data_IF_677714837554
#
_entry.id   IF_677714837554
#
_cell.length_a   1.000
_cell.length_b   1.000
_cell.length_c   1.000
_cell.angle_alpha   90.00
_cell.angle_beta   90.00
_cell.angle_gamma   90.00
#
_symmetry.space_group_name_H-M   'P 1'
#
loop_
_entity.id
_entity.type
_entity.pdbx_description
1 polymer ?
#
# COMPACT_ATOMS: atom_id res chain seq x y z
N UNK A 1 -1.50 25.21 34.03
CA UNK A 1 -0.84 25.47 32.62
C UNK A 1 -0.55 23.88 31.88
N UNK A 2 -0.25 22.84 32.27
CA UNK A 2 -0.83 21.48 31.92
C UNK A 2 -1.90 20.96 31.07
N UNK A 3 -2.84 21.60 32.11
CA UNK A 3 -4.05 21.07 31.62
C UNK A 3 -4.94 21.75 30.46
N UNK A 4 -3.79 23.24 30.51
CA UNK A 4 -4.50 24.16 29.27
C UNK A 4 -4.68 23.17 28.19
N UNK A 5 -2.95 22.34 28.33
CA UNK A 5 -2.66 21.58 26.58
C UNK A 5 -3.40 20.26 26.41
N UNK A 6 -3.77 19.64 27.28
CA UNK A 6 -4.53 18.52 27.35
C UNK A 6 -6.11 18.89 26.80
N UNK A 7 -6.57 19.95 27.34
CA UNK A 7 -8.36 20.29 27.19
C UNK A 7 -7.97 21.05 25.65
N UNK A 8 -6.56 21.67 25.04
CA UNK A 8 -6.96 22.22 23.42
C UNK A 8 -6.64 21.27 22.84
N UNK A 9 -6.16 20.09 22.98
CA UNK A 9 -5.52 18.85 22.53
C UNK A 9 -6.80 17.74 22.20
N UNK A 10 -7.98 17.63 23.34
CA UNK A 10 -9.12 17.30 23.18
C UNK A 10 -10.20 17.81 22.12
N UNK A 11 -10.60 19.34 22.60
CA UNK A 11 -10.83 20.26 21.74
C UNK A 11 -10.98 19.91 20.63
N UNK A 12 -9.49 19.77 19.60
CA UNK A 12 -8.64 19.84 18.26
C UNK A 12 -9.10 18.16 18.24
N UNK A 13 -9.32 17.47 18.86
CA UNK A 13 -9.57 16.21 18.60
C UNK A 13 -11.03 16.28 18.20
N UNK A 14 -11.58 16.44 19.06
CA UNK A 14 -12.89 16.51 19.03
C UNK A 14 -13.85 16.98 17.89
N UNK A 15 -13.06 18.53 17.73
CA UNK A 15 -13.39 19.25 16.22
C UNK A 15 -13.46 18.44 14.84
N UNK A 16 -11.96 17.70 14.97
CA UNK A 16 -11.70 16.96 13.64
C UNK A 16 -12.37 15.73 13.86
N UNK A 17 -13.14 14.93 14.80
CA UNK A 17 -13.99 14.07 14.27
C UNK A 17 -15.25 14.62 14.51
N UNK A 18 -15.87 15.56 14.59
CA UNK A 18 -17.21 16.22 14.41
C UNK A 18 -16.81 16.65 12.42
N UNK A 19 -15.94 17.14 12.14
CA UNK A 19 -15.93 17.53 11.13
C UNK A 19 -15.08 16.54 10.08
N UNK A 20 -14.79 14.96 10.14
CA UNK A 20 -15.20 13.85 9.77
C UNK A 20 -16.35 13.09 9.22
N UNK A 21 -17.22 13.20 10.85
CA UNK A 21 -18.58 12.80 10.70
C UNK A 21 -19.20 13.48 9.78
N UNK A 22 -19.47 14.74 9.72
CA UNK A 22 -20.35 15.53 8.60
C UNK A 22 -19.24 15.26 7.12
N UNK A 23 -18.42 14.80 6.98
CA UNK A 23 -17.71 14.91 5.76
C UNK A 23 -18.31 13.34 5.20
N UNK A 24 -18.26 12.52 6.42
CA UNK A 24 -19.18 11.20 6.14
C UNK A 24 -20.34 11.43 5.34
N UNK A 25 -21.24 12.49 5.99
CA UNK A 25 -22.53 12.68 5.72
C UNK A 25 -22.86 13.01 4.41
N UNK A 26 -21.86 14.52 4.10
CA UNK A 26 -21.99 14.95 2.66
C UNK A 26 -21.09 14.36 1.47
N UNK A 27 -20.07 12.98 2.18
CA UNK A 27 -19.97 11.94 1.05
C UNK A 27 -20.76 10.91 1.03
N UNK A 28 -21.91 10.72 2.00
CA UNK A 28 -22.82 9.39 1.64
C UNK A 28 -23.85 10.11 0.42
N UNK A 29 -24.16 11.78 0.67
CA UNK A 29 -25.28 12.37 -0.53
C UNK A 29 -24.22 12.41 -1.50
N UNK A 30 -23.29 13.00 -1.83
CA UNK A 30 -22.51 12.70 -3.10
C UNK A 30 -22.40 11.17 -3.46
N UNK A 31 -22.01 10.45 -2.98
CA UNK A 31 -22.31 8.78 -3.30
C UNK A 31 -23.52 8.51 -4.26
N UNK A 32 -24.85 8.83 -3.43
CA UNK A 32 -26.28 8.45 -4.11
C UNK A 32 -26.05 9.35 -5.58
N UNK A 33 -25.42 10.24 -5.35
CA UNK A 33 -25.39 11.33 -7.02
C UNK A 33 -24.34 10.73 -7.87
N UNK A 34 -23.31 10.68 -7.55
CA UNK A 34 -21.92 10.48 -8.33
C UNK A 34 -21.80 8.55 -8.65
N UNK A 35 -23.09 7.93 -8.06
CA UNK A 35 -22.63 6.84 -8.99
C UNK A 35 -22.93 6.63 -9.97
N UNK A 36 -23.39 6.93 -11.15
CA UNK A 36 -23.71 7.46 -12.04
C UNK A 36 -22.34 7.86 -12.68
N UNK A 37 -21.68 8.86 -12.57
CA UNK A 37 -20.52 9.28 -12.99
C UNK A 37 -19.19 8.52 -12.38
N UNK A 38 -19.39 7.79 -11.20
CA UNK A 38 -18.29 6.72 -10.85
C UNK A 38 -18.40 5.51 -12.54
N UNK A 39 -19.60 5.15 -12.39
CA UNK A 39 -20.21 4.12 -13.30
C UNK A 39 -19.29 4.34 -14.51
N UNK A 40 -19.18 5.60 -15.52
CA UNK A 40 -18.86 6.20 -16.45
C UNK A 40 -17.46 6.35 -16.04
N UNK A 41 -16.76 6.92 -15.22
CA UNK A 41 -15.25 6.95 -14.76
C UNK A 41 -14.87 5.53 -14.43
N UNK A 42 -15.34 4.57 -13.75
CA UNK A 42 -15.13 3.23 -13.54
C UNK A 42 -15.07 2.35 -15.38
N UNK A 43 -15.78 2.56 -16.01
CA UNK A 43 -16.49 2.11 -17.22
C UNK A 43 -14.70 2.36 -18.27
N UNK A 44 -14.25 3.72 -18.48
CA UNK A 44 -13.29 4.26 -18.70
C UNK A 44 -12.13 4.28 -18.16
N UNK A 45 -11.90 3.62 -16.91
CA UNK A 45 -10.79 3.03 -16.24
C UNK A 45 -10.77 1.64 -16.71
N UNK A 46 -11.65 0.66 -16.57
CA UNK A 46 -11.36 -0.11 -16.82
C UNK A 46 -10.78 -0.47 -17.59
N UNK A 47 -9.64 -0.72 -17.74
CA UNK A 47 -8.67 -1.02 -19.00
C UNK A 47 -7.64 -2.43 -18.06
N UNK A 48 -7.87 -3.60 -18.17
CA UNK A 48 -7.44 -4.81 -17.70
C UNK A 48 -5.97 -4.98 -17.44
N UNK A 49 -5.60 -4.86 -18.90
CA UNK A 49 -4.29 -5.24 -19.25
C UNK A 49 -3.28 -3.93 -19.14
N UNK A 50 -3.45 -3.00 -19.36
CA UNK A 50 -2.81 -1.61 -19.07
C UNK A 50 -2.34 -1.03 -17.67
N UNK A 51 -3.66 -1.63 -16.85
CA UNK A 51 -3.55 -1.38 -15.44
C UNK A 51 -2.73 -1.70 -14.74
N UNK A 52 -2.38 -2.75 -15.23
CA UNK A 52 -1.13 -3.92 -14.31
C UNK A 52 -0.02 -2.82 -13.51
N UNK A 53 0.20 -2.67 -12.36
CA UNK A 53 1.24 -2.34 -11.58
C UNK A 53 2.65 -3.25 -11.24
N UNK A 54 3.52 -2.53 -11.24
CA UNK A 54 4.74 -2.62 -10.54
C UNK A 54 4.77 -2.59 -9.23
N UNK A 55 4.66 -2.97 -8.24
CA UNK A 55 4.56 -2.97 -6.82
C UNK A 55 5.79 -3.43 -5.84
N UNK A 56 6.18 -2.78 -5.32
CA UNK A 56 7.32 -3.20 -4.80
C UNK A 56 7.07 -3.04 -3.36
N UNK A 57 7.27 -4.34 -2.37
CA UNK A 57 6.95 -4.07 -0.72
C UNK A 57 8.08 -4.40 0.24
N UNK A 58 8.31 -3.84 1.26
CA UNK A 58 9.48 -4.21 1.93
C UNK A 58 8.74 -4.73 3.27
N UNK A 59 9.64 -5.69 3.58
CA UNK A 59 8.76 -6.46 4.87
C UNK A 59 7.59 -7.45 4.22
N UNK A 60 7.71 -7.88 2.87
CA UNK A 60 6.17 -8.75 2.42
C UNK A 60 6.31 -10.46 3.07
N UNK A 61 7.00 -10.69 3.73
CA UNK A 61 7.35 -12.23 4.18
C UNK A 61 5.94 -12.90 4.64
N UNK A 62 5.97 -11.65 6.10
CA UNK A 62 5.24 -12.27 6.97
C UNK A 62 4.30 -10.54 7.51
N UNK A 63 3.16 -10.96 8.32
CA UNK A 63 2.39 -10.04 9.36
C UNK A 63 1.61 -9.48 7.84
N UNK A 64 1.97 -7.77 8.15
CA UNK A 64 0.93 -6.87 7.27
C UNK A 64 1.38 -6.63 5.60
N UNK A 65 2.69 -6.84 5.74
CA UNK A 65 3.30 -7.21 4.53
C UNK A 65 2.56 -7.96 3.40
N UNK A 66 2.70 -9.32 4.25
CA UNK A 66 2.36 -10.26 3.16
C UNK A 66 0.89 -10.16 3.02
N UNK A 67 -0.35 -9.87 4.11
CA UNK A 67 -1.19 -9.24 3.73
C UNK A 67 -1.25 -8.39 2.03
N UNK A 68 -0.66 -7.22 2.24
CA UNK A 68 -0.25 -6.42 1.28
C UNK A 68 -0.05 -7.33 -0.13
N UNK A 69 1.03 -7.69 -0.13
CA UNK A 69 1.26 -8.93 -0.92
C UNK A 69 0.47 -9.61 -1.99
N UNK A 70 -0.24 -10.32 -1.10
CA UNK A 70 -1.06 -11.46 -1.12
C UNK A 70 -2.64 -10.10 -2.00
N UNK A 71 -2.78 -8.90 -1.50
CA UNK A 71 -4.17 -7.88 -2.00
C UNK A 71 -3.20 -7.28 -3.30
N UNK A 72 -2.27 -6.94 -4.05
CA UNK A 72 -1.54 -6.85 -5.10
C UNK A 72 -2.11 -7.73 -6.00
N UNK A 73 -1.31 -8.85 -5.21
CA UNK A 73 -1.38 -10.30 -6.40
C UNK A 73 -2.95 -10.81 -7.07
N UNK A 74 -3.74 -10.53 -6.19
CA UNK A 74 -4.84 -10.89 -6.00
C UNK A 74 -5.47 -9.67 -7.30
N UNK A 75 -5.16 -8.45 -7.31
CA UNK A 75 -5.96 -7.48 -8.13
C UNK A 75 -5.00 -7.73 -9.81
N UNK A 76 -3.90 -8.89 -10.14
CA UNK A 76 -3.67 -8.89 -10.99
C UNK A 76 -2.40 -7.87 -11.29
N UNK A 77 -1.71 -6.94 -10.12
CA UNK A 77 -0.61 -6.35 -10.25
C UNK A 77 0.57 -7.30 -10.20
N UNK A 78 1.69 -7.12 -11.00
CA UNK A 78 2.79 -7.58 -10.92
C UNK A 78 3.72 -6.98 -9.34
N UNK A 79 4.15 -7.54 -8.57
CA UNK A 79 4.65 -7.90 -6.99
C UNK A 79 5.81 -8.10 -6.70
N UNK A 80 6.85 -7.92 -6.31
CA UNK A 80 8.29 -7.83 -5.62
C UNK A 80 8.28 -7.70 -4.27
N UNK A 81 9.02 -8.15 -3.41
CA UNK A 81 8.89 -7.99 -2.55
C UNK A 81 10.39 -8.27 -1.31
N UNK A 82 10.76 -8.12 -0.51
CA UNK A 82 11.57 -8.06 0.35
C UNK A 82 11.62 -8.33 1.71
N UNK A 83 12.68 -9.06 2.39
CA UNK A 83 12.15 -9.44 3.50
C UNK A 83 13.85 -9.87 4.02
N UNK A 84 14.15 -10.12 5.20
CA UNK A 84 15.21 -10.76 5.84
C UNK A 84 14.85 -12.55 6.00
N UNK A 85 13.69 -12.99 6.42
CA UNK A 85 13.04 -13.65 6.10
C UNK A 85 13.05 -14.85 5.46
N UNK A 86 14.13 -15.42 5.29
CA UNK A 86 14.27 -16.19 3.60
C UNK A 86 12.93 -17.00 3.60
N UNK A 87 12.97 -17.97 4.93
CA UNK A 87 11.77 -19.30 4.61
C UNK A 87 10.42 -18.67 4.64
N UNK A 88 10.31 -17.69 5.10
CA UNK A 88 8.35 -16.95 5.11
C UNK A 88 8.34 -16.33 3.65
N UNK A 89 9.83 -16.05 3.47
CA UNK A 89 9.51 -15.17 1.79
C UNK A 89 9.69 -15.70 0.81
N UNK A 90 10.23 -17.07 0.87
CA UNK A 90 10.18 -18.29 -0.04
C UNK A 90 8.47 -18.87 -0.44
N UNK A 91 8.11 -19.07 0.88
CA UNK A 91 6.83 -19.32 1.34
C UNK A 91 5.72 -18.29 0.71
N UNK A 92 5.96 -16.86 1.05
CA UNK A 92 4.75 -16.22 0.45
C UNK A 92 5.00 -15.67 -0.84
N UNK A 93 6.23 -16.16 -1.47
CA UNK A 93 6.65 -16.33 -3.19
C UNK A 93 5.77 -16.90 -3.73
N UNK A 94 5.98 -18.47 -3.34
CA UNK A 94 5.05 -19.50 -3.68
C UNK A 94 3.61 -19.38 -3.86
N UNK A 95 2.84 -19.12 -2.76
CA UNK A 95 1.50 -19.07 -1.97
C UNK A 95 1.18 -17.34 -2.99
N UNK A 96 1.55 -16.96 -3.32
CA UNK A 96 1.20 -15.75 -4.42
C UNK A 96 2.06 -14.93 -5.91
N UNK A 97 2.89 -16.20 -6.40
CA UNK A 97 3.17 -15.60 -7.56
C UNK A 97 4.17 -14.55 -7.16
N UNK A 98 3.97 -14.05 -6.44
CA UNK A 98 5.13 -12.77 -5.68
C UNK A 98 6.99 -12.72 -6.43
N UNK A 99 7.52 -12.17 -6.64
CA UNK A 99 9.25 -12.27 -6.87
C UNK A 99 9.71 -11.79 -5.02
N UNK A 100 10.53 -12.97 -4.42
CA UNK A 100 11.25 -12.63 -3.31
C UNK A 100 12.42 -12.31 -3.34
N UNK A 101 12.77 -10.92 -2.50
CA UNK A 101 14.06 -10.66 -2.57
C UNK A 101 15.12 -10.63 -1.09
N UNK A 102 15.99 -11.77 -0.90
CA UNK A 102 16.69 -11.57 0.61
C UNK A 102 17.06 -10.11 1.05
N UNK A 103 16.46 -9.22 1.57
CA UNK A 103 17.40 -8.21 1.71
C UNK A 103 17.09 -7.30 3.29
N UNK A 104 17.77 -7.30 3.64
CA UNK A 104 17.95 -6.37 5.03
C UNK A 104 18.01 -5.08 4.38
N UNK A 105 16.49 -4.21 4.90
CA UNK A 105 16.40 -2.77 4.80
C UNK A 105 17.55 -1.78 4.93
N UNK A 106 17.90 -2.24 6.44
CA UNK A 106 19.11 -1.57 7.23
C UNK A 106 20.46 -1.19 6.48
N UNK A 107 20.32 -2.17 5.70
CA UNK A 107 21.69 -2.38 4.83
C UNK A 107 21.50 -1.56 3.38
N UNK A 108 21.49 -0.30 3.24
CA UNK A 108 21.72 0.37 1.95
C UNK A 108 21.99 -0.17 0.56
N UNK A 109 23.29 -0.66 0.72
CA UNK A 109 23.73 -1.47 -0.59
C UNK A 109 22.94 -2.34 -1.07
N UNK A 110 22.57 -3.42 -0.10
CA UNK A 110 21.67 -4.27 -0.39
C UNK A 110 20.28 -4.08 -0.86
N UNK A 111 19.75 -2.85 -0.21
CA UNK A 111 18.62 -2.35 -0.96
C UNK A 111 18.58 -1.65 -2.16
N UNK A 112 20.00 -0.82 -2.53
CA UNK A 112 19.67 -0.48 -3.66
C UNK A 112 20.27 -1.11 -5.08
N UNK A 113 20.67 -2.50 -4.51
CA UNK A 113 21.20 -3.07 -5.44
C UNK A 113 19.67 -4.18 -5.97
N UNK A 114 19.10 -4.07 -4.60
CA UNK A 114 17.99 -4.70 -4.80
C UNK A 114 17.09 -4.16 -5.68
N UNK A 115 16.54 -2.98 -5.79
CA UNK A 115 15.96 -1.86 -6.58
C UNK A 115 16.87 -1.47 -8.36
N UNK A 116 18.06 -1.62 -8.21
CA UNK A 116 18.48 -2.16 -9.53
C UNK A 116 18.17 -2.64 -10.45
N UNK A 117 18.09 -4.33 -9.37
CA UNK A 117 18.03 -5.05 -10.55
C UNK A 117 15.85 -5.85 -10.52
N UNK A 118 14.96 -5.06 -10.17
CA UNK A 118 14.31 -5.25 -10.34
C UNK A 118 13.82 -3.93 -11.26
N UNK A 119 14.57 -3.13 -11.31
CA UNK A 119 14.26 -1.71 -12.64
C UNK A 119 14.94 -2.18 -13.65
N UNK A 120 15.84 -3.39 -13.31
CA UNK A 120 16.10 -3.62 -14.86
C UNK A 120 15.16 -4.74 -15.50
N UNK A 121 14.70 -5.44 -14.92
CA UNK A 121 13.43 -6.33 -14.88
C UNK A 121 12.45 -5.37 -15.92
N UNK A 122 12.04 -4.65 -14.77
CA UNK A 122 10.62 -4.05 -15.01
C UNK A 122 10.79 -2.77 -15.79
N UNK A 123 11.74 -2.48 -16.02
CA UNK A 123 11.73 -0.91 -16.16
C UNK A 123 11.82 0.24 -15.07
N UNK A 124 10.42 0.38 -14.79
CA UNK A 124 10.14 1.11 -13.91
C UNK A 124 9.10 0.19 -12.72
N UNK A 125 8.71 1.31 -11.62
CA UNK A 125 7.97 0.58 -10.31
C UNK A 125 7.05 1.73 -10.07
N UNK A 126 5.69 1.60 -10.38
CA UNK A 126 4.74 2.18 -9.69
C UNK A 126 4.01 2.60 -8.34
N UNK A 127 4.26 1.80 -7.71
CA UNK A 127 4.01 2.11 -6.17
C UNK A 127 4.83 1.08 -5.62
N UNK A 128 5.79 2.08 -4.06
CA UNK A 128 6.78 1.44 -3.18
C UNK A 128 5.61 1.21 -1.95
N UNK A 129 5.43 0.13 -1.34
CA UNK A 129 5.16 0.03 0.11
C UNK A 129 6.17 0.01 0.93
N UNK A 130 6.31 1.25 2.12
CA UNK A 130 7.64 0.97 2.88
C UNK A 130 6.74 0.08 4.44
N UNK A 131 6.71 -1.19 4.39
CA UNK A 131 6.15 -1.73 5.78
C UNK A 131 7.01 -1.72 6.48
N UNK A 132 8.41 -2.40 6.46
CA UNK A 132 9.33 -2.54 7.51
C UNK A 132 9.57 -1.19 8.64
N UNK A 133 9.17 -1.27 9.72
CA UNK A 133 9.60 -0.17 11.00
C UNK A 133 10.78 -0.90 11.68
N UNK A 134 11.66 0.25 11.92
CA UNK A 134 12.56 -0.03 12.42
C UNK A 134 12.58 0.47 13.91
#
# INVERSE_FOLDING_TARGET
MADNYIERQQEQYEARKAAWKQAQKYGKKKTTVRPAESKSHTSTVSKPEDSKRRVFITGGAEGIGKAIVEAFRLAGNQVAFCDINEISGQETAKATGAIFHKVDVSDKNALESCMQTILAEWNDIDIIVNNVGI
#
